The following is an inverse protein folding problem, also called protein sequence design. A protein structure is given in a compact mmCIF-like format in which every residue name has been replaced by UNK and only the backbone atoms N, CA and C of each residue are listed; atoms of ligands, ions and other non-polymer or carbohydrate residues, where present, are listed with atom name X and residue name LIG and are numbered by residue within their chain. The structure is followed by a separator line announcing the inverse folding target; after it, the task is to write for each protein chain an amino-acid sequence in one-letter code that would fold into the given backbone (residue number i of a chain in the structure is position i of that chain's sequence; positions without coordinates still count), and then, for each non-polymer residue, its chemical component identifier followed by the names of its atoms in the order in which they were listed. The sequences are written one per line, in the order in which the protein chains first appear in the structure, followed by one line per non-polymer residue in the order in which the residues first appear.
data_IF_520471892828
#
_entry.id   IF_520471892828
#
_cell.length_a   1.000
_cell.length_b   1.000
_cell.length_c   1.000
_cell.angle_alpha   90.00
_cell.angle_beta   90.00
_cell.angle_gamma   90.00
#
_symmetry.space_group_name_H-M   'P 1'
#
loop_
_entity.id
_entity.type
_entity.pdbx_description
1 polymer ?
#
# COMPACT_ATOMS: atom_id res chain seq x y z
N UNK A 1 14.67 5.13 16.18
CA UNK A 1 13.48 5.53 15.00
C UNK A 1 13.85 5.70 13.80
N UNK A 2 13.70 4.97 12.40
CA UNK A 2 14.00 4.84 11.66
C UNK A 2 13.67 6.04 10.84
N UNK A 3 14.56 6.88 10.08
CA UNK A 3 14.16 8.32 9.58
C UNK A 3 13.48 8.36 8.20
N UNK A 4 13.41 7.07 7.71
CA UNK A 4 12.48 6.90 6.21
C UNK A 4 11.11 6.82 6.97
N UNK A 5 10.77 6.42 7.88
CA UNK A 5 9.29 6.37 8.09
C UNK A 5 8.90 7.30 8.99
N UNK A 6 9.37 8.09 9.91
CA UNK A 6 8.85 9.58 10.07
C UNK A 6 8.36 10.70 8.78
N UNK A 7 9.59 10.79 7.99
CA UNK A 7 9.26 11.34 6.97
C UNK A 7 7.86 11.03 5.92
N UNK A 8 7.95 9.79 5.93
CA UNK A 8 6.94 8.91 5.29
C UNK A 8 5.32 9.61 6.11
N UNK A 9 5.39 9.28 7.31
CA UNK A 9 4.35 9.99 8.40
C UNK A 9 3.83 11.46 8.12
N UNK A 10 4.85 12.46 8.23
CA UNK A 10 4.62 13.80 7.55
C UNK A 10 4.00 13.86 6.33
N UNK A 11 4.26 13.23 5.24
CA UNK A 11 3.69 13.44 3.97
C UNK A 11 2.09 12.77 3.64
N UNK A 12 1.94 12.09 4.76
CA UNK A 12 0.34 11.39 4.80
C UNK A 12 -0.93 12.19 4.69
N UNK A 13 -1.67 12.65 3.66
CA UNK A 13 -2.58 13.26 3.82
C UNK A 13 -3.65 12.02 3.52
N UNK A 14 -5.07 12.33 4.46
CA UNK A 14 -5.81 11.61 4.29
C UNK A 14 -6.91 11.46 2.89
N UNK A 15 -6.84 12.63 2.74
CA UNK A 15 -7.86 13.27 1.70
C UNK A 15 -7.22 13.21 0.35
N UNK A 16 -5.63 13.20 0.26
CA UNK A 16 -5.13 12.94 -1.26
C UNK A 16 -5.18 11.39 -1.08
N UNK A 17 -4.97 10.45 -0.28
CA UNK A 17 -5.40 8.83 -0.24
C UNK A 17 -6.39 8.32 -0.56
N UNK A 18 -7.72 9.14 -0.24
CA UNK A 18 -9.22 8.71 -0.48
C UNK A 18 -9.54 8.88 -1.74
N UNK A 19 -8.70 10.24 -2.27
CA UNK A 19 -9.06 10.92 -3.94
C UNK A 19 -8.16 9.85 -4.72
N UNK A 20 -7.20 9.44 -4.23
CA UNK A 20 -6.41 7.93 -5.51
C UNK A 20 -6.84 6.38 -5.25
N UNK A 21 -7.39 6.40 -4.19
CA UNK A 21 -8.15 5.08 -4.17
C UNK A 21 -9.57 5.34 -4.85
N UNK A 22 -10.43 6.39 -4.67
CA UNK A 22 -11.38 6.78 -5.64
C UNK A 22 -10.75 6.93 -7.30
N UNK A 23 -9.56 7.18 -7.48
CA UNK A 23 -9.18 7.15 -8.94
C UNK A 23 -8.76 5.76 -9.41
N UNK A 24 -8.13 4.97 -9.06
CA UNK A 24 -7.73 3.64 -8.67
C UNK A 24 -9.03 2.74 -8.80
N UNK A 25 -10.01 2.96 -7.94
CA UNK A 25 -11.44 2.10 -8.05
C UNK A 25 -11.96 1.61 -9.09
N UNK A 26 -11.95 3.03 -9.94
CA UNK A 26 -12.79 3.19 -11.25
C UNK A 26 -11.89 1.45 -12.75
N UNK A 27 -10.63 1.42 -12.31
CA UNK A 27 -9.81 0.58 -13.01
C UNK A 27 -9.67 -0.55 -12.45
N UNK A 28 -10.16 -1.05 -10.89
CA UNK A 28 -9.94 -2.25 -10.77
C UNK A 28 -11.45 -2.97 -10.54
N UNK A 29 -11.62 -3.93 -11.21
CA UNK A 29 -12.41 -4.93 -10.88
C UNK A 29 -12.46 -5.56 -9.36
N UNK A 30 -13.57 -5.91 -8.87
CA UNK A 30 -13.05 -6.15 -6.97
C UNK A 30 -12.98 -7.70 -7.31
N UNK A 31 -13.60 -8.40 -8.09
CA UNK A 31 -13.73 -9.74 -7.71
C UNK A 31 -11.78 -10.46 -8.49
N UNK A 32 -10.73 -9.35 -9.08
CA UNK A 32 -9.04 -9.80 -9.31
C UNK A 32 -8.69 -9.26 -7.90
N UNK A 33 -8.80 -8.84 -6.83
CA UNK A 33 -8.48 -8.83 -5.26
C UNK A 33 -8.47 -9.81 -4.64
N UNK A 34 -7.33 -10.27 -5.34
CA UNK A 34 -7.18 -11.97 -4.55
C UNK A 34 -5.69 -11.67 -3.92
N UNK A 35 -5.78 -12.11 -2.20
CA UNK A 35 -5.08 -12.01 -1.06
C UNK A 35 -4.80 -13.04 -0.58
N UNK A 36 -5.75 -14.36 -0.92
CA UNK A 36 -5.90 -15.45 -0.32
C UNK A 36 -6.33 -15.21 1.53
N UNK A 37 -5.83 -15.86 2.04
CA UNK A 37 -5.37 -15.62 3.42
C UNK A 37 -4.95 -14.40 4.35
N UNK A 38 -4.18 -13.65 3.30
CA UNK A 38 -3.76 -12.04 3.99
C UNK A 38 -5.38 -11.45 3.85
N UNK A 39 -5.17 -10.65 5.65
CA UNK A 39 -6.22 -9.88 5.78
C UNK A 39 -5.41 -8.07 5.44
N UNK A 40 -6.16 -7.69 4.25
CA UNK A 40 -5.68 -6.86 3.57
C UNK A 40 -6.62 -5.50 3.45
N UNK A 41 -6.68 -4.61 4.22
CA UNK A 41 -7.20 -3.12 4.51
C UNK A 41 -7.94 -3.09 2.79
N UNK A 42 -9.62 -2.86 2.77
CA UNK A 42 -10.06 -2.94 1.38
C UNK A 42 -9.45 -1.59 0.60
N UNK A 43 -8.99 -0.41 1.35
CA UNK A 43 -8.60 0.50 -0.01
C UNK A 43 -6.77 0.02 -0.16
N UNK A 44 -6.55 -0.32 0.59
CA UNK A 44 -4.75 -0.27 0.13
C UNK A 44 -4.72 -1.37 -0.58
N UNK A 45 -5.99 -3.24 -0.67
CA UNK A 45 -5.99 -4.11 -1.40
C UNK A 45 -6.31 -3.36 -2.78
N UNK A 46 -7.23 -2.28 -2.95
CA UNK A 46 -7.22 -1.67 -4.67
C UNK A 46 -6.28 -1.27 -5.28
N UNK A 47 -5.52 -0.04 -4.31
CA UNK A 47 -4.15 0.24 -4.63
C UNK A 47 -3.28 -0.66 -5.20
N UNK A 48 -3.31 -1.59 -4.47
CA UNK A 48 -2.00 -2.69 -4.37
C UNK A 48 -2.36 -3.69 -6.21
N UNK A 49 -3.72 -3.74 -6.13
CA UNK A 49 -4.38 -4.50 -7.69
C UNK A 49 -3.82 -3.76 -8.52
N UNK A 50 -4.12 -1.94 -8.56
CA UNK A 50 -4.15 -1.12 -9.40
C UNK A 50 -2.82 -1.36 -9.81
N UNK A 51 -1.97 -0.86 -9.04
CA UNK A 51 -0.47 -0.38 -9.51
C UNK A 51 0.36 -1.76 -9.37
N UNK A 52 0.07 -3.09 -8.56
CA UNK A 52 0.80 -4.38 -9.24
C UNK A 52 0.27 -5.18 -9.98
N UNK A 53 -0.96 -5.45 -10.01
CA UNK A 53 -2.22 -6.55 -10.66
C UNK A 53 -1.74 -7.91 -9.84
N UNK A 54 -1.12 -8.80 -10.86
CA UNK A 54 -0.90 -9.91 -10.29
C UNK A 54 0.18 -9.98 -9.69
N UNK A 55 1.26 -9.17 -9.13
CA UNK A 55 1.92 -9.49 -8.43
C UNK A 55 2.02 -8.37 -7.19
N UNK A 56 0.36 -8.12 -6.85
CA UNK A 56 0.43 -7.44 -5.02
C UNK A 56 1.00 -8.51 -3.94
N UNK A 57 0.28 -9.43 -4.43
CA UNK A 57 0.55 -10.70 -3.58
C UNK A 57 2.32 -10.88 -3.16
N UNK A 58 2.72 -10.97 -4.21
CA UNK A 58 4.04 -11.40 -4.06
C UNK A 58 4.88 -10.25 -3.63
N UNK A 59 4.48 -9.21 -3.69
CA UNK A 59 5.27 -7.88 -3.11
C UNK A 59 5.26 -7.95 -1.83
N UNK A 60 3.67 -8.08 -1.09
CA UNK A 60 3.82 -7.96 0.30
C UNK A 60 4.58 -8.69 1.17
N UNK A 61 5.12 -10.04 0.48
CA UNK A 61 6.17 -10.96 1.11
C UNK A 61 7.54 -10.43 0.81
N UNK A 62 7.83 -9.34 -0.22
CA UNK A 62 9.46 -8.75 -0.62
C UNK A 62 9.88 -7.79 0.38
N UNK A 63 10.88 -7.67 0.77
CA UNK A 63 11.83 -6.60 1.42
C UNK A 63 11.71 -5.19 0.29
N UNK A 64 11.03 -4.41 0.99
CA UNK A 64 10.89 -3.21 -0.26
C UNK A 64 12.23 -2.09 0.29
N UNK A 65 13.14 -1.72 -0.30
CA UNK A 65 14.11 -0.91 -0.27
C UNK A 65 13.43 0.77 -0.01
N UNK A 66 12.35 0.98 -1.02
CA UNK A 66 11.72 1.93 -0.54
C UNK A 66 10.95 2.36 0.74
N UNK A 67 11.28 1.29 1.35
CA UNK A 67 10.22 0.73 3.19
C UNK A 67 11.45 0.48 3.80
N UNK A 68 12.68 0.50 3.76
CA UNK A 68 13.93 0.33 4.69
C UNK A 68 13.91 -1.21 4.31
N UNK A 69 13.77 -1.41 3.77
CA UNK A 69 13.82 -3.06 3.45
C UNK A 69 13.00 -4.25 4.48
N UNK A 70 11.91 -3.19 5.06
CA UNK A 70 10.52 -4.31 5.68
C UNK A 70 9.57 -4.96 4.91
N UNK A 71 9.40 -5.58 4.83
CA UNK A 71 8.13 -6.15 4.07
C UNK A 71 6.79 -6.17 4.17
N UNK A 72 6.19 -5.10 3.33
CA UNK A 72 4.94 -4.79 3.17
C UNK A 72 3.76 -5.64 4.02
N UNK A 73 3.58 -6.46 4.20
CA UNK A 73 2.34 -7.43 4.97
C UNK A 73 2.80 -6.95 6.48
N UNK A 74 4.69 -6.54 6.82
CA UNK A 74 4.59 -6.45 8.50
C UNK A 74 4.20 -4.95 9.04
N UNK A 75 4.24 -4.60 8.10
CA UNK A 75 3.30 -3.15 7.75
C UNK A 75 1.73 -2.99 8.43
N UNK A 76 1.31 -4.02 8.18
CA UNK A 76 -0.82 -3.76 8.00
C UNK A 76 -0.98 -4.49 9.81
N UNK A 77 0.54 -4.59 10.39
CA UNK A 77 -0.27 -4.99 11.86
C UNK A 77 -0.26 -3.16 12.54
N UNK A 78 -0.32 -2.16 11.82
CA UNK A 78 -0.58 -0.83 12.42
C UNK A 78 -1.00 -0.06 11.50
N UNK A 79 -1.76 1.38 12.46
CA UNK A 79 -2.14 2.34 10.99
C UNK A 79 -0.78 3.11 11.14
N UNK A 80 0.26 3.27 11.73
CA UNK A 80 1.33 4.05 11.22
C UNK A 80 2.19 2.97 10.50
N UNK A 81 2.12 2.01 10.55
CA UNK A 81 2.76 0.96 9.31
C UNK A 81 1.40 1.11 8.22
N UNK A 82 0.39 1.29 8.19
CA UNK A 82 -0.26 1.06 7.29
C UNK A 82 -0.42 2.73 6.55
N UNK A 83 -0.03 3.79 7.05
CA UNK A 83 0.21 4.95 6.66
C UNK A 83 1.28 4.86 5.99
N UNK A 84 2.32 4.77 6.30
CA UNK A 84 3.72 4.04 5.49
C UNK A 84 3.56 3.71 4.12
N UNK A 85 2.60 2.74 3.86
CA UNK A 85 2.62 2.14 2.96
C UNK A 85 1.61 2.58 2.20
N UNK A 86 0.36 3.44 2.46
CA UNK A 86 -0.16 4.47 1.64
C UNK A 86 0.65 5.63 0.87
N UNK A 87 1.61 6.06 1.90
CA UNK A 87 2.99 6.93 1.19
C UNK A 87 3.37 6.54 -0.08
N UNK A 88 3.51 4.84 0.42
CA UNK A 88 4.62 4.66 -0.62
C UNK A 88 4.17 3.78 -1.81
N UNK A 89 2.80 3.61 -1.88
CA UNK A 89 1.86 3.01 -3.05
C UNK A 89 1.52 4.12 -3.53
N UNK A 90 1.59 5.65 -3.12
CA UNK A 90 1.13 7.01 -3.89
C UNK A 90 2.43 7.02 -4.48
N UNK A 91 3.41 7.01 -4.34
CA UNK A 91 4.58 7.32 -4.70
C UNK A 91 5.21 6.34 -5.78
N UNK A 92 4.25 5.46 -5.75
CA UNK A 92 4.62 4.12 -7.29
C UNK A 92 4.54 5.13 -8.74
N UNK A 93 5.66 4.90 -9.36
CA UNK A 93 5.93 5.35 -10.71
C UNK A 93 4.13 4.43 -11.10
N UNK A 94 3.64 4.82 -12.43
CA UNK A 94 3.03 4.68 -13.08
C UNK A 94 3.73 3.69 -14.21
#
# INVERSE_FOLDING_TARGET
MVMGFEVSLKDYHEDHWLKFVDNCSKSVVESEIEFGDISVPKDIAIVLNYRLRNHARTWLFKSVPALDNVKPIDLLNSEEGKNILRVALMRMPD
#
